data_IF_620107949065
#
_entry.id   IF_620107949065
#
_cell.length_a   1.000
_cell.length_b   1.000
_cell.length_c   1.000
_cell.angle_alpha   90.00
_cell.angle_beta   90.00
_cell.angle_gamma   90.00
#
_symmetry.space_group_name_H-M   'P 1'
#
loop_
_entity.id
_entity.type
_entity.pdbx_description
1 polymer ?
#
# COMPACT_ATOMS: atom_id res chain seq x y z
N UNK A 1 7.63 -6.14 8.82
CA UNK A 1 6.59 -6.30 7.76
C UNK A 1 6.86 -5.17 6.65
N UNK A 2 7.09 -6.26 5.63
CA UNK A 2 8.05 -4.99 4.49
C UNK A 2 6.91 -4.40 3.99
N UNK A 3 5.70 -4.44 3.72
CA UNK A 3 4.63 -3.76 3.13
C UNK A 3 4.06 -2.47 3.84
N UNK A 4 4.09 -2.68 5.04
CA UNK A 4 4.30 -1.62 6.19
C UNK A 4 5.44 -0.47 6.60
N UNK A 5 6.16 -1.41 6.35
CA UNK A 5 8.02 -0.29 6.43
C UNK A 5 7.80 0.13 5.33
N UNK A 6 7.84 -0.24 3.94
CA UNK A 6 7.69 0.54 2.69
C UNK A 6 6.72 1.82 2.44
N UNK A 7 5.33 1.18 2.97
CA UNK A 7 4.48 2.50 3.32
C UNK A 7 5.16 3.60 4.34
N UNK A 8 5.87 3.38 5.30
CA UNK A 8 6.16 4.58 6.20
C UNK A 8 7.56 5.10 5.84
N UNK A 9 8.53 4.47 5.37
CA UNK A 9 9.08 5.22 4.50
C UNK A 9 8.92 6.23 3.30
N UNK A 10 7.71 5.49 2.66
CA UNK A 10 7.46 6.54 1.68
C UNK A 10 6.87 7.90 2.17
N UNK A 11 7.76 8.86 0.89
CA UNK A 11 7.48 10.88 1.01
C UNK A 11 5.69 10.75 1.20
N UNK A 12 5.63 12.10 2.07
CA UNK A 12 4.02 12.45 2.34
C UNK A 12 3.10 12.14 1.06
N UNK A 13 3.69 12.66 -0.05
CA UNK A 13 2.98 12.64 -1.75
C UNK A 13 2.63 11.16 -2.15
N UNK A 14 3.75 10.75 -1.84
CA UNK A 14 3.57 9.23 -2.30
C UNK A 14 3.00 8.13 -1.54
N UNK A 15 2.40 8.53 0.03
CA UNK A 15 1.72 7.94 0.75
C UNK A 15 0.20 8.03 0.16
N UNK A 16 0.12 9.26 -0.05
CA UNK A 16 -1.49 9.45 -0.47
C UNK A 16 -1.44 8.34 -1.84
N UNK A 17 -1.06 8.72 -2.78
CA UNK A 17 -1.38 7.90 -4.35
C UNK A 17 -1.01 6.41 -4.03
N UNK A 18 0.09 5.89 -2.82
CA UNK A 18 -0.30 4.52 -2.56
C UNK A 18 -1.44 4.51 -1.66
N UNK A 19 -2.00 5.32 -0.80
CA UNK A 19 -3.41 4.79 0.03
C UNK A 19 -4.41 4.80 -1.56
N UNK A 20 -4.52 5.87 -1.76
CA UNK A 20 -5.67 6.11 -3.09
C UNK A 20 -5.69 4.59 -4.15
N UNK A 21 -4.54 4.28 -4.43
CA UNK A 21 -4.19 2.80 -5.56
C UNK A 21 -5.23 1.80 -4.33
N UNK A 22 -4.10 1.35 -3.21
CA UNK A 22 -4.50 0.60 -2.61
C UNK A 22 -5.77 0.16 -1.69
N UNK A 23 -6.63 1.07 -1.32
CA UNK A 23 -8.08 0.96 -0.98
C UNK A 23 -8.50 0.75 -2.71
N UNK A 24 -8.17 1.58 -3.58
CA UNK A 24 -9.24 1.28 -5.47
C UNK A 24 -8.89 -0.38 -5.29
N UNK A 25 -7.70 -0.99 -4.82
CA UNK A 25 -7.27 -2.34 -5.26
C UNK A 25 -8.14 -3.57 -3.96
N UNK A 26 -8.39 -2.84 -2.93
CA UNK A 26 -8.84 -3.76 -2.27
C UNK A 26 -10.16 -3.76 -1.52
N UNK A 27 -10.76 -2.69 -2.15
CA UNK A 27 -11.95 -1.66 -1.63
C UNK A 27 -12.57 -1.06 -0.18
N UNK A 28 -10.68 -1.32 0.33
CA UNK A 28 -10.89 -0.62 1.47
C UNK A 28 -11.16 1.07 1.72
N UNK A 29 -12.34 0.96 3.16
CA UNK A 29 -12.22 2.25 3.39
C UNK A 29 -11.27 3.16 3.99
N UNK A 30 -11.11 4.10 4.24
CA UNK A 30 -10.06 5.08 4.58
C UNK A 30 -9.43 4.62 5.84
N UNK A 31 -10.51 4.07 6.86
CA UNK A 31 -10.11 3.53 8.11
C UNK A 31 -9.98 2.41 7.88
N UNK A 32 -10.18 1.76 7.43
CA UNK A 32 -9.40 0.31 7.18
C UNK A 32 -8.51 0.39 7.02
N UNK A 33 -7.92 0.83 5.83
CA UNK A 33 -6.26 1.20 5.83
C UNK A 33 -5.33 1.60 6.60
N UNK A 34 -5.83 2.91 7.21
CA UNK A 34 -5.13 3.03 8.33
C UNK A 34 -4.89 2.22 9.31
N UNK A 35 -5.63 1.40 9.99
CA UNK A 35 -6.28 0.43 10.85
C UNK A 35 -5.04 -0.66 10.54
N UNK A 36 -5.11 -0.77 9.00
CA UNK A 36 -4.56 -2.07 8.79
C UNK A 36 -2.87 -2.27 8.73
N UNK A 37 -2.65 -0.66 8.26
CA UNK A 37 -1.62 -0.34 7.82
C UNK A 37 -0.66 0.04 9.43
N UNK A 38 -1.56 0.31 10.56
CA UNK A 38 -1.04 0.18 12.12
C UNK A 38 -1.02 -1.08 12.96
N UNK A 39 -1.68 -2.06 12.70
CA UNK A 39 -1.64 -3.35 13.47
C UNK A 39 -1.27 -4.35 12.58
N UNK A 40 -1.03 -4.52 11.22
CA UNK A 40 -0.35 -5.11 10.30
C UNK A 40 -0.83 -6.57 9.95
N UNK A 41 -2.41 -7.01 10.26
CA UNK A 41 -3.33 -7.39 10.19
C UNK A 41 -3.88 -8.02 8.93
N UNK A 42 -2.91 -8.02 7.98
CA UNK A 42 -3.25 -8.39 6.39
C UNK A 42 -3.13 -9.62 6.23
N UNK A 43 -5.02 -9.67 5.09
CA UNK A 43 -4.92 -11.21 4.36
C UNK A 43 -3.88 -11.45 3.38
N UNK A 44 -2.96 -12.85 2.97
CA UNK A 44 -2.66 -12.83 2.11
C UNK A 44 -2.59 -12.52 0.63
N UNK A 45 -4.05 -12.20 0.11
CA UNK A 45 -4.48 -11.82 -1.02
C UNK A 45 -4.52 -10.53 -1.23
N UNK A 46 -4.66 -9.70 0.22
CA UNK A 46 -4.51 -8.41 0.34
C UNK A 46 -3.06 -7.92 0.17
N UNK A 47 -2.17 -8.70 0.74
CA UNK A 47 -0.53 -8.71 0.30
C UNK A 47 0.28 -9.01 -0.84
N UNK A 48 -0.64 -9.63 -1.55
CA UNK A 48 -0.13 -9.92 -3.06
C UNK A 48 -0.21 -8.63 -3.55
N UNK A 49 -1.79 -8.46 -3.43
CA UNK A 49 -2.38 -7.03 -4.39
C UNK A 49 -1.13 -6.14 -4.12
N UNK A 50 -1.24 -6.02 -2.46
CA UNK A 50 -0.32 -4.32 -2.16
C UNK A 50 0.88 -4.76 -3.23
N UNK A 51 1.89 -5.77 -2.84
CA UNK A 51 3.39 -5.99 -3.52
C UNK A 51 3.31 -5.80 -4.85
N UNK A 52 2.07 -6.19 -5.47
CA UNK A 52 1.65 -5.82 -7.09
C UNK A 52 1.90 -4.54 -7.16
N UNK A 53 1.27 -3.91 -6.56
CA UNK A 53 1.25 -2.53 -6.52
C UNK A 53 2.41 -1.35 -6.08
N UNK A 54 3.44 -2.10 -5.12
CA UNK A 54 4.54 -1.42 -4.99
C UNK A 54 5.50 -1.61 -6.15
N UNK A 55 5.40 -2.81 -6.88
CA UNK A 55 6.44 -3.34 -8.14
C UNK A 55 6.02 -2.59 -9.15
N UNK A 56 4.71 -2.18 -9.41
CA UNK A 56 4.50 -1.25 -10.26
C UNK A 56 4.78 0.42 -9.78
N UNK A 57 4.68 0.78 -8.93
CA UNK A 57 5.02 1.62 -8.65
C UNK A 57 6.75 2.47 -8.97
N UNK A 58 7.30 1.06 -8.06
CA UNK A 58 8.48 0.92 -8.77
C UNK A 58 9.07 1.15 -10.04
N UNK A 59 8.89 0.50 -10.98
CA UNK A 59 8.75 0.58 -12.58
C UNK A 59 8.63 1.94 -12.65
N UNK A 60 7.50 2.61 -12.77
CA UNK A 60 7.26 3.84 -13.26
C UNK A 60 8.00 4.42 -13.15
N UNK A 61 8.94 4.42 -12.38
CA UNK A 61 10.92 5.10 -12.03
C UNK A 61 11.82 5.14 -13.14
N UNK A 62 12.16 4.05 -13.88
CA UNK A 62 12.47 3.61 -15.03
C UNK A 62 12.55 4.20 -16.59
N UNK A 63 11.06 4.82 -16.61
CA UNK A 63 10.96 5.87 -18.26
C UNK A 63 11.25 7.30 -17.40
#
# INVERSE_FOLDING_TARGET
MVIIDYYRELPEYKKIQFRQKAMSITGWSRSTFFYKMQHGNLKQLEIDALTELINTISYDRQD
#
